data_IF_349354126695
#
_entry.id   IF_349354126695
#
_cell.length_a   1.000
_cell.length_b   1.000
_cell.length_c   1.000
_cell.angle_alpha   90.00
_cell.angle_beta   90.00
_cell.angle_gamma   90.00
#
_symmetry.space_group_name_H-M   'P 1'
#
loop_
_entity.id
_entity.type
_entity.pdbx_description
1 polymer ?
#
# COMPACT_ATOMS: atom_id res chain seq x y z
N UNK A 1 36.01 1.14 7.91
CA UNK A 1 35.01 1.82 8.10
C UNK A 1 33.88 1.61 7.72
N UNK A 2 34.26 1.82 8.16
CA UNK A 2 33.65 1.97 8.23
C UNK A 2 32.81 2.22 8.85
N UNK A 3 33.34 2.23 9.34
CA UNK A 3 32.58 2.28 9.70
C UNK A 3 31.55 2.91 9.57
N UNK A 4 31.41 3.06 10.18
CA UNK A 4 29.98 3.55 10.60
C UNK A 4 29.17 3.94 8.93
N UNK A 5 29.79 3.54 7.48
CA UNK A 5 29.45 3.46 6.49
C UNK A 5 28.47 2.54 5.75
N UNK A 6 27.74 1.98 6.97
CA UNK A 6 26.56 0.74 6.38
C UNK A 6 25.55 1.79 5.96
N UNK A 7 25.20 1.58 4.58
CA UNK A 7 24.49 2.31 3.50
C UNK A 7 22.86 1.80 4.08
N UNK A 8 22.06 2.46 4.40
CA UNK A 8 20.52 1.73 5.02
C UNK A 8 19.32 2.76 3.55
N UNK A 9 19.43 1.27 2.62
CA UNK A 9 18.68 2.02 1.39
C UNK A 9 17.06 1.74 2.40
N UNK A 10 16.20 2.59 2.00
CA UNK A 10 14.92 2.46 2.12
C UNK A 10 13.83 2.24 0.99
N UNK A 11 12.97 1.60 0.83
CA UNK A 11 11.65 2.09 0.09
C UNK A 11 10.76 2.40 0.60
N UNK A 12 9.84 2.52 -0.60
CA UNK A 12 8.45 3.38 -0.38
C UNK A 12 7.78 2.06 -1.05
N UNK A 13 6.56 1.18 0.01
CA UNK A 13 5.34 0.22 -0.38
C UNK A 13 3.89 0.77 -0.31
N UNK A 14 3.91 1.02 -1.24
CA UNK A 14 2.55 1.42 -1.97
C UNK A 14 1.60 0.41 -2.43
N UNK A 15 0.16 -0.19 -1.43
CA UNK A 15 -0.28 -0.87 -1.68
C UNK A 15 -1.61 -0.35 -1.97
N UNK A 16 -2.26 -0.40 -2.92
CA UNK A 16 -3.82 -0.02 -3.33
C UNK A 16 -4.94 -1.04 -3.29
N UNK A 17 -5.66 -1.44 -2.30
CA UNK A 17 -6.45 -2.86 -2.29
C UNK A 17 -8.07 -1.96 -2.14
N UNK A 18 -8.62 -3.36 -1.86
CA UNK A 18 -9.83 -3.49 -1.84
C UNK A 18 -10.36 -2.82 -0.33
N UNK A 19 -11.15 -1.57 -0.39
CA UNK A 19 -11.21 -1.59 1.29
C UNK A 19 -11.54 -2.69 2.28
N UNK A 20 -12.76 -3.49 1.88
CA UNK A 20 -12.90 -4.29 3.03
C UNK A 20 -11.61 -5.40 2.88
N UNK A 21 -10.69 -5.06 2.76
CA UNK A 21 -9.11 -6.04 2.94
C UNK A 21 -8.59 -5.14 3.93
N UNK A 22 -8.48 -3.74 4.21
CA UNK A 22 -7.55 -2.72 4.93
C UNK A 22 -7.44 -3.82 6.46
N UNK A 23 -8.32 -4.05 7.02
CA UNK A 23 -8.12 -4.09 8.62
C UNK A 23 -7.17 -5.41 8.47
N UNK A 24 -7.27 -6.47 7.93
CA UNK A 24 -6.95 -7.57 7.52
C UNK A 24 -5.39 -7.34 7.35
N UNK A 25 -4.88 -6.50 6.23
CA UNK A 25 -3.67 -5.97 6.10
C UNK A 25 -2.56 -5.12 6.73
N UNK A 26 -3.65 -4.50 7.63
CA UNK A 26 -3.19 -3.80 8.83
C UNK A 26 -2.74 -4.35 9.72
N UNK A 27 -3.55 -5.39 10.24
CA UNK A 27 -3.55 -6.43 11.42
C UNK A 27 -1.79 -7.31 10.70
N UNK A 28 -2.10 -7.96 9.42
CA UNK A 28 -0.94 -8.47 9.30
C UNK A 28 0.17 -8.01 9.06
N UNK A 29 0.39 -6.82 8.45
CA UNK A 29 1.36 -6.05 9.11
C UNK A 29 2.39 -5.33 10.14
N UNK A 30 1.23 -4.91 11.52
CA UNK A 30 1.43 -5.03 12.63
C UNK A 30 2.11 -6.26 13.02
N UNK A 31 1.82 -7.26 12.98
CA UNK A 31 2.18 -8.42 13.43
C UNK A 31 3.74 -8.49 12.71
N UNK A 32 4.27 -8.13 11.82
CA UNK A 32 5.42 -8.02 11.04
C UNK A 32 6.77 -6.89 11.89
N UNK A 33 5.66 -6.43 12.65
CA UNK A 33 6.28 -4.93 13.23
C UNK A 33 6.30 -3.44 12.42
N UNK A 34 5.70 -3.52 11.50
CA UNK A 34 5.32 -2.65 10.69
C UNK A 34 4.56 -1.62 11.50
N UNK A 35 4.78 -0.38 12.16
CA UNK A 35 3.65 0.11 12.69
C UNK A 35 3.01 1.79 12.67
N UNK A 36 3.84 2.11 11.67
CA UNK A 36 3.59 3.44 11.11
C UNK A 36 3.51 3.43 9.48
N UNK A 37 2.45 3.81 9.39
CA UNK A 37 1.85 4.00 7.69
C UNK A 37 0.74 4.96 7.62
N UNK A 38 0.59 5.09 6.47
CA UNK A 38 0.01 6.06 6.16
C UNK A 38 -1.28 5.82 5.01
N UNK A 39 -3.01 6.22 5.27
CA UNK A 39 -3.35 5.61 4.38
C UNK A 39 -4.09 7.05 3.66
N UNK A 40 -4.83 6.69 2.71
CA UNK A 40 -5.43 7.22 2.18
C UNK A 40 -6.82 7.13 1.27
N UNK A 41 -7.85 7.33 1.41
CA UNK A 41 -8.95 6.50 0.67
C UNK A 41 -9.19 7.32 -0.92
N UNK A 42 -8.87 6.53 -1.55
CA UNK A 42 -8.44 7.04 -3.49
C UNK A 42 -9.96 5.83 -3.99
N UNK A 43 -10.35 6.54 -5.66
CA UNK A 43 -10.87 5.93 -6.36
C UNK A 43 -9.94 5.01 -7.15
N UNK A 44 -10.23 4.34 -7.80
CA UNK A 44 -9.17 3.05 -9.10
C UNK A 44 -10.43 2.97 -10.28
N UNK A 45 -9.55 3.39 -10.97
CA UNK A 45 -10.45 2.20 -12.28
C UNK A 45 -9.52 1.21 -12.72
N UNK A 46 -10.04 -0.39 -12.40
CA UNK A 46 -8.75 -1.13 -12.97
C UNK A 46 -9.06 -1.64 -14.18
N UNK A 47 -8.62 -3.10 -14.48
CA UNK A 47 -8.79 -3.26 -15.41
C UNK A 47 -10.13 -4.42 -16.05
N UNK A 48 -11.08 -4.66 -14.40
CA UNK A 48 -12.50 -4.64 -14.72
C UNK A 48 -13.19 -3.42 -15.44
N UNK A 49 -14.26 -3.26 -16.15
CA UNK A 49 -15.03 -2.29 -16.84
C UNK A 49 -15.89 -1.74 -16.49
N UNK A 50 -15.97 -1.59 -15.11
CA UNK A 50 -16.94 -1.15 -14.17
C UNK A 50 -17.90 -2.04 -13.78
N UNK A 51 -18.95 -1.37 -12.85
CA UNK A 51 -20.03 -1.80 -12.41
C UNK A 51 -21.42 -1.65 -13.21
N UNK A 52 -22.19 -2.22 -13.92
CA UNK A 52 -23.24 -1.16 -14.44
C UNK A 52 -24.69 -1.80 -13.03
N UNK A 53 -24.91 -0.92 -13.16
CA UNK A 53 -26.10 -0.49 -11.62
C UNK A 53 -26.90 0.44 -12.51
N UNK A 54 -28.28 0.10 -11.98
CA UNK A 54 -29.48 0.50 -12.71
C UNK A 54 -29.98 0.87 -11.78
N UNK A 55 -30.94 2.45 -12.27
CA UNK A 55 -31.15 3.47 -11.26
C UNK A 55 -32.25 3.74 -12.13
N UNK A 56 -33.71 3.81 -11.55
CA UNK A 56 -35.17 4.48 -11.96
C UNK A 56 -34.70 4.49 -13.64
N UNK A 57 -34.62 2.66 -13.81
CA UNK A 57 -34.91 2.55 -15.38
C UNK A 57 -33.30 2.60 -16.27
N UNK A 58 -32.47 3.75 -15.56
CA UNK A 58 -31.35 3.38 -16.45
C UNK A 58 -30.50 2.67 -16.43
N UNK A 59 -29.05 2.84 -17.15
CA UNK A 59 -28.22 1.53 -16.72
C UNK A 59 -27.08 2.68 -16.49
N UNK A 60 -26.68 3.37 -15.28
CA UNK A 60 -25.46 3.52 -15.31
C UNK A 60 -24.15 2.87 -14.81
N UNK A 61 -22.85 3.34 -15.49
CA UNK A 61 -21.48 2.42 -15.60
C UNK A 61 -20.86 3.26 -14.31
N UNK A 62 -20.53 2.29 -13.52
CA UNK A 62 -19.68 3.00 -12.23
C UNK A 62 -18.32 2.32 -12.38
N UNK A 63 -17.64 3.26 -13.40
CA UNK A 63 -16.00 2.04 -13.09
C UNK A 63 -14.81 3.19 -12.33
N UNK A 64 -15.45 3.89 -11.61
CA UNK A 64 -14.42 4.52 -10.07
C UNK A 64 -14.60 3.74 -9.14
N UNK A 65 -13.79 3.04 -8.30
CA UNK A 65 -14.03 2.31 -7.47
C UNK A 65 -13.39 2.74 -6.22
N UNK A 66 -14.32 2.93 -5.14
CA UNK A 66 -13.30 3.17 -3.62
C UNK A 66 -12.35 1.75 -3.60
N UNK A 67 -11.15 2.51 -3.29
CA UNK A 67 -10.28 1.87 -2.93
C UNK A 67 -9.25 2.21 -1.71
N UNK A 68 -8.09 1.07 -0.75
CA UNK A 68 -7.33 2.37 0.03
C UNK A 68 -6.43 2.28 -0.22
N UNK A 69 -5.51 3.44 -0.57
CA UNK A 69 -4.04 3.15 -0.66
C UNK A 69 -3.01 3.11 0.60
N UNK A 70 -2.09 2.12 1.12
CA UNK A 70 -1.55 2.39 2.15
C UNK A 70 -0.01 2.62 1.74
N UNK A 71 0.55 3.09 2.50
CA UNK A 71 2.38 3.75 1.82
C UNK A 71 3.00 3.38 3.39
N UNK A 72 3.98 2.74 3.44
CA UNK A 72 4.56 2.46 4.37
C UNK A 72 6.43 2.73 3.70
N UNK A 73 7.61 2.91 4.45
CA UNK A 73 8.66 3.00 4.35
C UNK A 73 9.35 2.10 5.55
N UNK A 74 10.08 1.23 4.55
CA UNK A 74 10.48 0.29 4.81
C UNK A 74 12.09 -0.06 4.19
N UNK A 75 13.05 -0.94 5.00
CA UNK A 75 14.36 -1.44 4.44
C UNK A 75 14.56 -1.91 3.62
N UNK A 76 15.15 -1.78 2.54
CA UNK A 76 15.19 -3.15 1.21
C UNK A 76 15.38 -4.36 1.44
N UNK A 77 15.57 -4.78 2.71
CA UNK A 77 15.60 -5.88 3.05
C UNK A 77 14.27 -6.63 3.51
N UNK A 78 13.63 -5.70 4.08
CA UNK A 78 12.49 -6.07 4.60
C UNK A 78 11.45 -6.01 3.45
N UNK A 79 11.75 -5.96 2.14
CA UNK A 79 10.39 -5.64 0.84
C UNK A 79 9.84 -6.62 0.72
N UNK A 80 10.87 -8.01 0.10
CA UNK A 80 10.09 -9.04 -0.17
C UNK A 80 8.99 -9.90 0.51
N UNK A 81 9.59 -9.30 2.58
CA UNK A 81 8.58 -10.51 3.24
C UNK A 81 7.21 -9.65 3.13
N UNK A 82 7.15 -8.30 3.38
CA UNK A 82 6.10 -7.38 3.45
C UNK A 82 5.34 -7.52 2.20
N UNK A 83 5.95 -7.24 0.97
CA UNK A 83 5.23 -7.44 -0.07
C UNK A 83 4.36 -9.04 0.11
N UNK A 84 4.91 -9.87 0.26
CA UNK A 84 4.33 -11.52 0.85
C UNK A 84 2.89 -11.11 1.80
N UNK A 85 3.30 -10.40 2.70
CA UNK A 85 2.68 -10.45 3.53
C UNK A 85 1.31 -9.45 3.31
N UNK A 86 1.57 -8.42 2.83
CA UNK A 86 0.21 -7.68 2.05
C UNK A 86 -0.44 -8.81 0.98
N UNK A 87 0.04 -9.17 -0.10
CA UNK A 87 -0.85 -10.19 -1.38
C UNK A 87 -1.20 -11.56 -0.33
N UNK A 88 -0.45 -11.71 0.62
CA UNK A 88 -1.67 -12.92 1.76
C UNK A 88 -2.62 -12.70 2.60
N UNK A 89 -2.41 -11.02 2.53
CA UNK A 89 -3.90 -10.35 3.27
C UNK A 89 -4.52 -10.01 2.33
N UNK A 90 -4.45 -9.18 1.52
CA UNK A 90 -5.10 -8.59 0.38
C UNK A 90 -5.89 -9.53 -0.68
N UNK A 91 -5.17 -10.52 -1.05
CA UNK A 91 -5.58 -11.43 -2.20
C UNK A 91 -7.31 -11.95 -1.83
N UNK A 92 -7.95 -11.60 -2.43
CA UNK A 92 -9.12 -12.80 -2.92
C UNK A 92 -9.49 -13.67 -4.26
N UNK A 93 -8.50 -13.23 -4.64
CA UNK A 93 -8.55 -13.57 -6.13
C UNK A 93 -9.46 -13.77 -7.15
N UNK A 94 -10.10 -12.49 -6.99
CA UNK A 94 -10.97 -11.41 -7.85
C UNK A 94 -10.44 -10.09 -8.41
N UNK A 95 -10.88 -10.14 -9.83
CA UNK A 95 -10.72 -9.19 -9.93
C UNK A 95 -10.74 -7.86 -9.56
N UNK A 96 -9.77 -6.88 -9.07
CA UNK A 96 -9.95 -5.42 -8.63
C UNK A 96 -9.12 -5.93 -7.26
N UNK A 97 -8.58 -6.69 -7.03
CA UNK A 97 -7.73 -6.90 -5.94
C UNK A 97 -6.41 -5.78 -5.29
N UNK A 98 -5.95 -5.14 -6.39
CA UNK A 98 -5.23 -3.80 -6.41
C UNK A 98 -3.80 -3.93 -6.70
N UNK A 99 -3.22 -3.19 -6.77
CA UNK A 99 -1.59 -3.73 -6.70
C UNK A 99 -0.38 -2.93 -5.77
N UNK A 100 0.84 -3.18 -5.53
CA UNK A 100 1.58 -2.95 -4.78
C UNK A 100 2.59 -2.46 -5.91
N UNK A 101 3.09 -1.19 -5.35
CA UNK A 101 4.51 -0.29 -6.20
C UNK A 101 5.72 -0.33 -5.24
N UNK A 102 6.51 -0.67 -5.73
CA UNK A 102 7.83 -0.13 -4.97
C UNK A 102 8.89 0.65 -5.38
N UNK A 103 8.93 1.54 -4.27
CA UNK A 103 9.48 2.90 -4.81
C UNK A 103 10.97 3.36 -3.80
N UNK A 104 11.99 3.45 -4.62
CA UNK A 104 12.90 4.42 -3.93
C UNK A 104 12.61 5.71 -3.20
N UNK A 105 13.26 5.45 -1.74
CA UNK A 105 13.34 6.84 -1.08
C UNK A 105 14.63 7.49 -0.64
N UNK A 106 14.96 8.55 -1.27
CA UNK A 106 16.16 9.23 -1.03
C UNK A 106 16.30 9.65 0.28
N UNK A 107 15.38 10.29 0.75
CA UNK A 107 15.84 10.55 2.24
C UNK A 107 14.30 10.41 2.84
N UNK A 108 14.87 10.52 4.26
CA UNK A 108 13.45 10.67 5.19
C UNK A 108 13.82 11.40 6.38
N UNK A 109 12.94 12.70 6.33
CA UNK A 109 13.34 13.63 7.81
C UNK A 109 12.13 13.73 8.64
N UNK A 110 12.51 13.83 9.82
CA UNK A 110 11.70 14.24 10.77
C UNK A 110 11.41 15.04 11.17
N UNK A 111 9.78 15.52 10.76
CA UNK A 111 9.77 16.97 11.04
C UNK A 111 10.00 17.77 12.02
N UNK A 112 9.88 16.37 13.54
CA UNK A 112 10.29 17.10 14.88
C UNK A 112 11.61 17.79 14.81
N UNK A 113 12.23 17.14 14.66
CA UNK A 113 13.92 17.27 15.17
C UNK A 113 14.60 17.47 13.92
N UNK A 114 14.32 17.66 12.65
CA UNK A 114 14.99 17.47 11.15
C UNK A 114 15.82 16.76 11.21
N UNK A 115 15.97 15.59 11.42
CA UNK A 115 16.98 14.58 11.86
C UNK A 115 16.47 13.48 10.34
N UNK A 116 17.79 12.97 9.71
CA UNK A 116 17.13 12.13 8.27
C UNK A 116 17.46 11.16 9.38
N UNK A 117 15.93 10.02 8.93
CA UNK A 117 15.79 8.76 9.31
C UNK A 117 16.45 7.73 8.90
N UNK A 118 16.63 6.44 9.72
CA UNK A 118 17.81 6.08 9.06
C UNK A 118 17.34 4.28 9.50
#
# INVERSE_FOLDING_TARGET
>A
MANGSEVIIMKLIKAIIKPERFEIVKKALEEKGVTSMTTTEVQGRGEQKGITLEYRGKQMIVDMLPKIQIEIIVRDREVDELIATIIGAARTGRIGDGKIFVLPVDAAIRVRTGEMER
#
